data_IF_324402313366
#
_entry.id   IF_324402313366
#
_cell.length_a   1.000
_cell.length_b   1.000
_cell.length_c   1.000
_cell.angle_alpha   90.00
_cell.angle_beta   90.00
_cell.angle_gamma   90.00
#
_symmetry.space_group_name_H-M   'P 1'
#
loop_
_entity.id
_entity.type
_entity.pdbx_description
1 polymer ?
#
# COMPACT_ATOMS: atom_id res chain seq x y z
N UNK A 1 3.75 -19.58 -14.93
CA UNK A 1 3.16 -18.34 -14.93
C UNK A 1 4.01 -17.32 -13.65
N UNK A 2 4.49 -16.25 -14.02
CA UNK A 2 5.05 -15.25 -13.95
C UNK A 2 4.06 -14.58 -13.39
N UNK A 3 4.47 -14.27 -11.60
CA UNK A 3 2.96 -13.38 -10.80
C UNK A 3 2.94 -12.25 -12.04
N UNK A 4 1.85 -11.92 -11.72
CA UNK A 4 1.73 -10.40 -12.53
C UNK A 4 1.89 -9.29 -11.61
N UNK A 5 2.52 -8.08 -12.82
CA UNK A 5 3.63 -7.32 -12.02
C UNK A 5 3.10 -6.13 -11.40
N UNK A 6 3.04 -6.25 -10.27
CA UNK A 6 1.96 -5.86 -8.76
C UNK A 6 2.29 -4.29 -9.18
N UNK A 7 1.31 -3.50 -9.41
CA UNK A 7 1.25 -1.64 -9.45
C UNK A 7 1.99 -1.66 -8.50
N UNK A 8 3.05 -0.86 -8.89
CA UNK A 8 3.04 0.18 -8.04
C UNK A 8 2.44 1.17 -7.42
N UNK A 9 3.06 1.60 -5.77
CA UNK A 9 1.57 2.43 -5.57
C UNK A 9 2.53 3.82 -4.96
N UNK A 10 1.85 5.15 -5.69
CA UNK A 10 2.19 6.20 -5.04
C UNK A 10 2.14 6.71 -4.33
N UNK A 11 2.86 7.77 -3.69
CA UNK A 11 2.91 8.60 -2.27
C UNK A 11 1.29 9.02 -2.09
N UNK A 12 0.89 9.22 -1.23
CA UNK A 12 0.13 10.16 -0.75
C UNK A 12 -0.07 11.65 -1.44
N UNK A 13 -1.80 12.09 -2.13
CA UNK A 13 -1.38 13.64 -2.49
C UNK A 13 -1.38 13.55 -3.83
N UNK A 14 -1.21 12.38 -4.88
CA UNK A 14 -0.80 12.31 -6.08
C UNK A 14 -2.67 12.10 -6.96
N UNK A 15 -2.58 12.75 -7.62
CA UNK A 15 -4.55 12.85 -8.27
C UNK A 15 -4.55 11.47 -8.99
N UNK A 16 -3.62 11.04 -9.90
CA UNK A 16 -3.88 9.61 -10.07
C UNK A 16 -1.99 9.40 -10.74
N UNK A 17 -1.47 7.73 -10.95
CA UNK A 17 -0.54 7.52 -11.01
C UNK A 17 0.00 8.16 -12.72
N UNK A 18 -0.85 8.71 -13.28
CA UNK A 18 -0.17 9.29 -14.60
C UNK A 18 0.03 10.73 -14.54
N UNK A 19 -0.33 11.28 -13.58
CA UNK A 19 -0.36 13.03 -13.53
C UNK A 19 0.99 12.48 -12.26
N UNK A 20 1.43 12.09 -11.29
CA UNK A 20 2.42 11.93 -10.84
C UNK A 20 3.21 11.56 -11.33
N UNK A 21 3.66 10.72 -12.27
CA UNK A 21 4.62 10.38 -13.16
C UNK A 21 5.23 11.52 -13.91
N UNK A 22 4.35 11.81 -14.34
CA UNK A 22 4.44 12.95 -15.39
C UNK A 22 5.39 14.48 -14.35
N UNK A 23 4.65 15.13 -13.98
CA UNK A 23 5.32 15.66 -12.69
C UNK A 23 6.40 15.92 -11.65
N UNK A 24 6.49 14.40 -11.54
CA UNK A 24 7.58 14.04 -10.56
C UNK A 24 8.99 14.02 -10.91
N UNK A 25 9.79 14.71 -10.62
CA UNK A 25 11.10 15.08 -10.53
C UNK A 25 12.34 14.62 -10.15
N UNK A 26 11.64 13.30 -9.25
CA UNK A 26 12.44 12.87 -8.31
C UNK A 26 13.29 13.58 -7.49
N UNK A 27 12.72 14.42 -7.03
CA UNK A 27 13.73 15.17 -5.60
C UNK A 27 14.43 14.44 -4.83
N UNK A 28 13.32 13.26 -4.28
CA UNK A 28 13.33 12.78 -2.88
C UNK A 28 12.75 13.57 -1.97
N UNK A 29 12.43 14.37 -1.96
CA UNK A 29 11.49 15.08 -0.64
C UNK A 29 11.10 14.55 0.14
N UNK A 30 10.15 13.87 -0.49
CA UNK A 30 9.06 12.71 0.47
C UNK A 30 9.47 11.80 0.98
N UNK A 31 10.66 11.00 0.25
CA UNK A 31 11.50 9.80 0.62
C UNK A 31 12.17 10.15 2.00
N UNK A 32 12.98 11.42 2.47
CA UNK A 32 13.73 12.08 3.33
C UNK A 32 12.50 12.35 4.44
N UNK A 33 11.58 12.48 3.94
CA UNK A 33 10.27 13.20 5.14
C UNK A 33 9.69 11.93 5.87
N UNK A 34 9.69 11.16 5.15
CA UNK A 34 8.76 9.44 5.42
C UNK A 34 9.23 9.00 7.06
N UNK A 35 8.17 9.67 7.79
CA UNK A 35 8.88 8.72 9.18
C UNK A 35 8.92 6.89 9.05
N UNK A 36 8.18 6.16 8.65
CA UNK A 36 7.93 4.96 8.22
C UNK A 36 9.51 4.35 7.29
N UNK A 37 9.86 5.42 6.60
CA UNK A 37 11.14 4.66 5.70
C UNK A 37 10.96 4.25 4.50
N UNK A 38 9.26 3.96 4.16
CA UNK A 38 8.68 3.09 2.83
C UNK A 38 8.54 3.75 1.67
N UNK A 39 8.93 5.13 1.36
CA UNK A 39 8.54 6.11 0.55
C UNK A 39 10.22 5.67 -0.20
N UNK A 40 10.20 4.90 -1.01
CA UNK A 40 12.08 4.43 -1.82
C UNK A 40 12.11 4.66 -3.01
N UNK A 41 12.96 5.26 -4.00
CA UNK A 41 13.34 5.53 -5.21
C UNK A 41 12.87 4.30 -5.85
N UNK A 42 12.27 4.16 -7.11
CA UNK A 42 11.86 3.56 -7.97
C UNK A 42 13.21 2.93 -8.61
N UNK A 43 12.97 1.37 -8.98
CA UNK A 43 14.22 1.18 -9.73
C UNK A 43 13.73 0.44 -11.08
N UNK A 44 12.81 -0.44 -10.95
CA UNK A 44 11.84 -0.70 -12.16
C UNK A 44 10.27 -0.80 -12.54
N UNK A 45 9.93 -0.68 -10.86
CA UNK A 45 8.19 -0.39 -10.97
C UNK A 45 7.55 0.50 -11.55
N UNK A 46 8.18 1.43 -11.92
CA UNK A 46 7.24 2.36 -13.10
C UNK A 46 7.74 1.98 -14.60
N UNK A 47 9.10 1.75 -14.86
CA UNK A 47 9.87 1.11 -15.98
C UNK A 47 10.95 2.34 -16.06
N UNK A 48 11.74 2.01 -17.31
CA UNK A 48 12.85 2.91 -17.49
C UNK A 48 12.79 4.25 -17.28
N UNK A 49 11.95 4.47 -17.95
CA UNK A 49 11.38 6.12 -18.08
C UNK A 49 11.08 6.73 -17.01
N UNK A 50 11.08 6.21 -16.05
CA UNK A 50 10.42 6.53 -14.54
C UNK A 50 11.19 5.98 -13.37
N UNK A 51 12.59 5.62 -13.80
CA UNK A 51 13.33 5.30 -12.79
C UNK A 51 13.50 6.51 -11.66
N UNK A 52 14.11 5.72 -10.17
CA UNK A 52 14.02 6.94 -9.50
C UNK A 52 12.54 7.54 -8.99
N UNK A 53 11.90 7.78 -9.74
CA UNK A 53 10.68 8.33 -8.97
C UNK A 53 9.84 7.44 -7.79
N UNK A 54 9.88 8.54 -6.84
CA UNK A 54 9.00 7.59 -5.33
C UNK A 54 8.08 6.41 -5.76
N UNK A 55 7.80 5.33 -4.68
CA UNK A 55 6.86 4.73 -4.62
C UNK A 55 6.62 3.91 -2.72
N UNK A 56 5.73 3.76 -2.45
CA UNK A 56 5.72 2.53 -1.33
C UNK A 56 6.16 1.89 -1.50
N UNK A 57 6.60 0.88 -0.74
CA UNK A 57 7.29 -0.20 -0.31
C UNK A 57 7.12 -0.61 1.12
N UNK A 58 6.02 -1.68 1.01
CA UNK A 58 5.26 -1.73 2.35
C UNK A 58 5.98 -2.65 2.66
N UNK A 59 7.38 -3.62 2.13
CA UNK A 59 7.86 -4.67 2.83
C UNK A 59 8.74 -4.17 4.01
N UNK A 60 8.64 -2.86 3.98
CA UNK A 60 10.04 -1.58 5.04
C UNK A 60 8.91 -1.55 5.90
N UNK A 61 7.25 -1.18 5.92
CA UNK A 61 6.29 -1.14 6.90
C UNK A 61 5.12 -0.23 6.46
N UNK A 62 4.18 0.85 6.64
CA UNK A 62 3.68 0.87 6.27
C UNK A 62 2.95 2.48 6.26
N UNK A 63 2.11 3.34 5.59
CA UNK A 63 2.04 4.13 5.52
C UNK A 63 1.09 4.94 7.14
N UNK A 64 1.78 5.17 8.15
CA UNK A 64 1.01 5.58 9.42
C UNK A 64 -0.31 6.77 8.79
N UNK A 65 -1.36 6.31 9.35
CA UNK A 65 -3.03 6.97 9.21
C UNK A 65 -3.10 8.17 9.42
N UNK A 66 -2.32 8.70 10.48
CA UNK A 66 -2.58 10.24 11.31
C UNK A 66 -0.59 11.04 11.08
N UNK A 67 -0.18 10.56 9.33
CA UNK A 67 1.15 11.11 8.54
C UNK A 67 0.77 11.42 7.52
N UNK A 68 1.19 12.99 7.13
CA UNK A 68 0.70 13.58 5.68
C UNK A 68 2.46 14.77 5.36
N UNK A 69 3.05 13.90 5.95
CA UNK A 69 4.35 14.64 5.48
C UNK A 69 4.89 14.76 4.70
N UNK A 70 5.16 13.85 3.51
CA UNK A 70 5.25 13.35 1.99
C UNK A 70 4.22 14.50 1.18
N UNK A 71 3.26 15.14 1.71
CA UNK A 71 2.18 15.76 0.53
C UNK A 71 2.60 17.25 0.88
N UNK A 72 3.59 17.63 1.58
CA UNK A 72 3.40 19.00 2.81
C UNK A 72 4.90 19.58 2.03
N UNK A 73 5.86 18.67 1.28
CA UNK A 73 6.65 19.08 0.69
C UNK A 73 7.51 18.83 -0.60
N UNK A 74 6.42 18.53 -1.01
CA UNK A 74 6.50 17.96 -3.00
C UNK A 74 6.66 19.67 -3.36
N UNK A 75 7.60 19.97 -4.12
CA UNK A 75 7.77 21.82 -4.67
C UNK A 75 6.83 21.93 -6.18
N UNK A 76 6.93 20.08 -6.89
CA UNK A 76 6.26 20.42 -7.92
C UNK A 76 4.77 20.28 -8.59
N UNK A 77 3.96 20.13 -7.28
CA UNK A 77 2.94 19.36 -7.14
C UNK A 77 2.01 18.37 -8.05
N UNK A 78 3.45 17.21 -7.86
CA UNK A 78 3.05 15.64 -8.16
C UNK A 78 2.52 15.45 -6.71
N UNK A 79 2.90 15.59 -5.94
CA UNK A 79 1.74 15.26 -4.00
C UNK A 79 0.96 16.57 -4.21
N UNK A 80 -0.22 16.89 -4.26
CA UNK A 80 -0.79 17.91 -3.91
C UNK A 80 -0.81 17.94 -2.04
N UNK A 81 -0.61 18.85 -1.60
CA UNK A 81 -0.95 19.12 0.04
C UNK A 81 -2.27 18.62 0.27
N UNK A 82 -2.39 17.38 1.59
CA UNK A 82 -3.63 16.93 2.31
C UNK A 82 -3.03 17.13 3.36
N UNK A 83 -5.00 17.58 3.99
CA UNK A 83 -4.83 17.78 5.49
C UNK A 83 -5.10 16.16 6.16
N UNK A 84 -4.51 16.15 7.20
CA UNK A 84 -4.92 15.11 7.78
C UNK A 84 -6.10 14.27 7.68
N UNK A 85 -7.56 14.95 7.33
CA UNK A 85 -8.61 14.39 7.30
C UNK A 85 -8.97 13.79 5.58
N UNK A 86 -8.40 14.59 5.14
CA UNK A 86 -8.36 14.42 3.19
C UNK A 86 -6.93 13.22 3.17
N UNK A 87 -6.27 12.86 3.86
CA UNK A 87 -5.30 11.85 3.73
C UNK A 87 -5.82 10.80 4.32
N UNK A 88 -6.43 10.50 5.46
CA UNK A 88 -7.36 9.61 5.81
C UNK A 88 -8.10 9.07 5.04
N UNK A 89 -8.88 9.50 4.29
CA UNK A 89 -9.96 9.33 2.76
C UNK A 89 -8.86 9.11 1.55
N UNK A 90 -7.98 9.71 1.25
CA UNK A 90 -6.93 9.38 0.18
C UNK A 90 -6.62 7.74 -0.05
N UNK A 91 -7.21 7.35 -0.62
CA UNK A 91 -6.79 5.69 -1.46
C UNK A 91 -5.63 6.46 -2.23
N UNK A 92 -4.42 5.40 -2.28
CA UNK A 92 -3.68 5.40 -3.06
C UNK A 92 -3.55 3.72 -3.70
N UNK A 93 -4.19 2.63 -2.57
CA UNK A 93 -4.47 1.67 -3.82
C UNK A 93 -4.96 0.65 -3.08
N UNK A 94 -4.94 -0.55 -3.01
CA UNK A 94 -6.47 -1.49 -3.14
C UNK A 94 -5.90 -2.73 -2.37
N UNK A 95 -6.00 -3.14 -1.00
CA UNK A 95 -5.25 -4.31 -0.27
C UNK A 95 -5.99 -5.52 -1.18
N UNK A 96 -5.06 -6.65 -2.15
CA UNK A 96 -6.14 -7.63 -3.00
C UNK A 96 -5.60 -8.96 -1.98
N UNK A 97 -6.68 -9.84 -1.63
CA UNK A 97 -6.16 -10.88 -1.15
C UNK A 97 -6.00 -12.23 -1.82
N UNK A 98 -5.06 -13.01 -1.62
CA UNK A 98 -4.95 -14.52 -2.39
C UNK A 98 -4.82 -15.60 -1.34
N UNK A 99 -5.96 -16.07 -1.80
CA UNK A 99 -5.89 -17.54 -0.52
C UNK A 99 -5.21 -18.33 -0.41
N UNK A 100 -4.58 -19.11 -1.60
CA UNK A 100 -3.64 -20.01 -1.62
C UNK A 100 -2.22 -19.51 -0.43
N UNK A 101 -2.04 -18.26 -0.61
CA UNK A 101 -0.93 -17.99 0.00
C UNK A 101 -1.05 -17.78 1.90
N UNK A 102 -2.59 -17.95 2.33
CA UNK A 102 -2.93 -17.65 3.37
C UNK A 102 -2.21 -18.58 4.27
N UNK A 103 -1.58 -18.39 5.53
CA UNK A 103 -1.73 -19.36 6.57
C UNK A 103 -2.63 -20.04 7.37
N UNK A 104 -3.63 -19.47 7.07
CA UNK A 104 -5.16 -20.35 7.51
C UNK A 104 -5.21 -21.74 6.32
N UNK A 105 -5.14 -21.92 5.06
CA UNK A 105 -4.76 -22.22 4.58
C UNK A 105 -3.59 -23.47 4.05
N UNK A 106 -2.47 -23.03 4.01
CA UNK A 106 -1.08 -23.73 3.99
C UNK A 106 -1.19 -24.17 5.96
N UNK A 107 -1.52 -23.63 6.68
CA UNK A 107 -0.87 -24.31 7.42
C UNK A 107 -1.91 -24.32 9.03
N UNK A 108 -3.06 -24.38 8.40
CA UNK A 108 -4.42 -24.04 9.22
C UNK A 108 -4.59 -23.68 10.69
N UNK A 109 -3.50 -21.89 10.35
CA UNK A 109 -3.78 -21.51 11.69
C UNK A 109 -4.67 -20.55 11.63
N UNK A 110 -5.55 -20.58 12.57
CA UNK A 110 -6.37 -18.64 12.56
C UNK A 110 -5.66 -18.10 13.07
N UNK A 111 -5.83 -17.07 11.84
CA UNK A 111 -4.95 -15.47 12.29
C UNK A 111 -5.66 -14.43 12.05
N UNK A 112 -6.38 -13.56 10.82
CA UNK A 112 -6.95 -12.46 11.16
C UNK A 112 -6.13 -11.36 11.48
N UNK A 113 -4.64 -11.34 11.38
CA UNK A 113 -3.90 -10.09 11.50
C UNK A 113 -4.11 -9.39 10.53
N UNK A 114 -4.89 -9.00 9.48
CA UNK A 114 -4.57 -8.59 7.83
C UNK A 114 -5.63 -7.29 8.77
N UNK A 115 -7.48 -8.43 9.19
CA UNK A 115 -8.07 -7.66 9.75
C UNK A 115 -8.34 -6.91 11.01
N UNK A 116 -7.32 -7.29 12.26
CA UNK A 116 -6.95 -6.90 13.65
C UNK A 116 -6.14 -5.26 13.46
N UNK A 117 -4.94 -5.27 12.42
CA UNK A 117 -4.36 -3.82 11.80
C UNK A 117 -4.31 -3.52 10.90
N UNK A 118 -6.26 -3.48 10.72
CA UNK A 118 -6.22 -2.25 9.46
C UNK A 118 -7.03 -1.05 10.82
N UNK A 119 -6.59 0.07 9.60
CA UNK A 119 -7.03 0.78 10.97
C UNK A 119 -8.30 2.10 10.63
N UNK A 120 -8.65 1.84 9.18
CA UNK A 120 -10.01 2.17 8.81
C UNK A 120 -10.90 0.71 8.78
N UNK A 121 -10.94 -0.13 9.49
CA UNK A 121 -11.65 -1.55 9.40
C UNK A 121 -12.56 -1.99 7.91
N UNK A 122 -11.32 -2.08 7.35
CA UNK A 122 -11.99 -2.48 5.65
C UNK A 122 -11.49 -3.82 5.33
N UNK A 123 -11.67 -4.25 6.47
CA UNK A 123 -10.56 -5.96 6.12
C UNK A 123 -11.77 -6.68 7.39
N UNK A 124 -12.91 -7.79 6.99
CA UNK A 124 -13.72 -8.64 7.31
C UNK A 124 -13.19 -10.00 7.75
N UNK A 125 -13.76 -10.73 8.70
CA UNK A 125 -12.92 -12.04 8.47
C UNK A 125 -14.45 -12.92 8.17
N UNK A 126 -14.46 -13.75 6.99
CA UNK A 126 -15.87 -14.46 6.45
C UNK A 126 -15.56 -15.75 6.65
N UNK A 127 -16.84 -16.51 6.61
CA UNK A 127 -16.49 -17.94 7.04
C UNK A 127 -15.88 -18.33 5.50
N UNK A 128 -15.08 -19.37 5.41
CA UNK A 128 -14.77 -20.30 3.73
C UNK A 128 -14.48 -21.77 4.77
N UNK A 129 -15.29 -22.16 4.66
CA UNK A 129 -15.51 -24.11 5.14
C UNK A 129 -15.32 -23.86 6.55
N UNK A 130 -14.67 -24.80 6.92
CA UNK A 130 -13.58 -24.59 8.60
C UNK A 130 -12.61 -23.72 9.07
N UNK A 131 -12.77 -22.53 8.36
CA UNK A 131 -11.92 -21.47 8.56
C UNK A 131 -12.67 -20.06 7.73
N UNK A 132 -11.46 -18.67 8.85
CA UNK A 132 -12.36 -17.54 8.49
C UNK A 132 -10.73 -17.11 7.47
N UNK A 133 -11.52 -16.32 6.62
CA UNK A 133 -10.50 -15.74 5.81
C UNK A 133 -11.49 -14.29 5.16
N UNK A 134 -10.31 -13.30 5.07
CA UNK A 134 -10.55 -12.27 5.20
C UNK A 134 -10.93 -11.18 3.61
N UNK A 135 -12.20 -10.66 3.73
CA UNK A 135 -12.56 -10.41 3.00
C UNK A 135 -12.50 -8.86 3.22
N UNK A 136 -11.84 -8.34 1.44
CA UNK A 136 -11.50 -6.46 1.69
C UNK A 136 -12.65 -5.90 0.88
N UNK A 137 -13.12 -5.18 1.77
CA UNK A 137 -14.04 -3.81 1.57
C UNK A 137 -13.37 -2.61 0.63
N UNK A 138 -13.08 -2.94 -0.72
CA UNK A 138 -12.14 -1.80 -1.63
C UNK A 138 -13.04 -0.46 -1.36
N UNK A 139 -14.04 0.13 -1.26
CA UNK A 139 -14.25 1.20 -0.57
C UNK A 139 -13.99 1.88 0.28
N UNK A 140 -13.58 1.44 1.37
CA UNK A 140 -13.30 1.69 2.60
C UNK A 140 -11.70 2.03 2.41
N UNK A 141 -11.03 1.20 1.75
CA UNK A 141 -9.44 0.52 1.79
C UNK A 141 -8.71 1.87 1.28
N UNK A 142 -7.69 2.49 1.59
CA UNK A 142 -7.00 3.57 1.66
C UNK A 142 -6.04 3.04 0.79
N UNK A 143 -5.44 1.65 0.96
CA UNK A 143 -4.02 1.13 0.74
C UNK A 143 -2.79 1.42 1.56
N UNK A 144 -3.19 1.51 2.94
CA UNK A 144 -1.85 1.85 3.50
C UNK A 144 -0.72 0.78 3.85
N UNK A 145 -0.76 -0.25 3.09
CA UNK A 145 -0.53 -0.85 3.46
C UNK A 145 0.13 -2.00 4.90
N UNK A 146 -0.53 -1.90 5.94
CA UNK A 146 -0.26 -2.56 7.55
C UNK A 146 -0.48 -3.65 7.39
N UNK A 147 -2.05 -3.91 6.62
CA UNK A 147 -2.40 -5.47 6.58
C UNK A 147 -1.16 -6.32 5.63
N UNK A 148 -1.03 -6.02 4.56
CA UNK A 148 0.65 -6.62 3.55
C UNK A 148 2.17 -6.70 4.55
N UNK A 149 2.26 -5.50 5.47
CA UNK A 149 3.31 -5.68 6.65
C UNK A 149 3.14 -6.78 7.13
N UNK A 150 2.04 -6.96 7.81
CA UNK A 150 1.47 -7.94 9.12
C UNK A 150 1.27 -8.78 8.53
N UNK A 151 1.58 -9.05 7.40
CA UNK A 151 0.81 -11.00 7.16
C UNK A 151 2.20 -11.69 7.21
N UNK A 152 2.34 -12.78 8.33
CA UNK A 152 3.45 -13.69 8.04
C UNK A 152 3.77 -14.24 7.09
N UNK A 153 2.90 -14.57 6.38
CA UNK A 153 2.99 -15.72 5.07
C UNK A 153 4.41 -15.47 4.41
N UNK A 154 4.52 -16.01 3.78
CA UNK A 154 6.13 -16.09 2.96
C UNK A 154 6.05 -17.61 2.38
N UNK A 155 6.93 -17.40 1.00
CA UNK A 155 7.74 -16.35 0.84
C UNK A 155 6.86 -15.29 0.62
N UNK A 156 5.87 -15.89 -0.22
CA UNK A 156 4.69 -14.64 -0.68
C UNK A 156 3.93 -14.27 0.24
N UNK A 157 3.45 -12.83 0.38
CA UNK A 157 1.91 -12.13 1.22
C UNK A 157 0.80 -13.12 0.49
N UNK A 158 0.12 -12.86 1.69
CA UNK A 158 -1.32 -13.46 1.25
C UNK A 158 -2.52 -12.28 0.94
N UNK A 159 -1.55 -11.26 1.31
CA UNK A 159 -2.62 -9.92 1.22
C UNK A 159 -1.71 -9.10 0.88
N UNK A 160 -1.55 -8.05 0.03
CA UNK A 160 -0.90 -7.05 -0.83
C UNK A 160 -1.64 -6.05 -0.70
N UNK A 161 -1.17 -5.03 -1.17
CA UNK A 161 -1.61 -3.46 -2.00
C UNK A 161 -1.09 -3.25 -3.36
N UNK A 162 -2.05 -3.34 -4.04
CA UNK A 162 -2.08 -3.26 -5.60
C UNK A 162 -1.98 -1.21 -5.82
N UNK A 163 -1.48 -0.91 -6.73
CA UNK A 163 -1.96 1.26 -6.59
C UNK A 163 -2.51 1.20 -7.56
N UNK A 164 -3.69 2.02 -7.67
CA UNK A 164 -4.89 2.64 -8.42
C UNK A 164 -4.26 3.61 -9.15
#
# INVERSE_FOLDING_TARGET
KSPAKKKAVVPPGASSRDSFLSHCTACHLCVSKCPQGIIRPSATEYGILHMLQPHLDYSLGYCLHECNLCTQVCPDGALKPLSLGEKQSHAVGKAKFVLKNCVTQTDGFECGLCSRKCPVGAIDMVEHGDTLIPQVNEAICVGCGKCEYACPATPEKAIYVEGI
#
